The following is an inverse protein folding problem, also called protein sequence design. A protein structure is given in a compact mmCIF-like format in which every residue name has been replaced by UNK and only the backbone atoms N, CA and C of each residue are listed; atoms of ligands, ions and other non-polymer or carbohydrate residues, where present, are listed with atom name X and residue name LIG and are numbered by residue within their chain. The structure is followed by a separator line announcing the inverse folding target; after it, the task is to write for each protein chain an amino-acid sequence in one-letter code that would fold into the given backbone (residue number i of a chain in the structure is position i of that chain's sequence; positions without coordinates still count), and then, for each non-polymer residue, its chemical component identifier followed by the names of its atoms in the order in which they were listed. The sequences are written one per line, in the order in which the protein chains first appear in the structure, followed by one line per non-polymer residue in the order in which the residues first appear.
data_IF_741128108348
#
_entry.id   IF_741128108348
#
_cell.length_a   1.000
_cell.length_b   1.000
_cell.length_c   1.000
_cell.angle_alpha   90.00
_cell.angle_beta   90.00
_cell.angle_gamma   90.00
#
_symmetry.space_group_name_H-M   'P 1'
#
loop_
_entity.id
_entity.type
_entity.pdbx_description
1 polymer ?
#
# COMPACT_ATOMS: atom_id res chain seq x y z
N UNK A 1 -52.95 15.47 -67.27
CA UNK A 1 -51.93 14.49 -67.81
C UNK A 1 -50.68 15.00 -67.50
N UNK A 2 -49.57 14.86 -66.66
CA UNK A 2 -48.24 14.81 -66.91
C UNK A 2 -47.68 16.27 -67.32
N UNK A 3 -46.86 16.96 -66.42
CA UNK A 3 -45.45 16.26 -65.96
C UNK A 3 -44.73 16.77 -65.05
N UNK A 4 -44.74 16.42 -64.07
CA UNK A 4 -43.51 17.20 -62.72
C UNK A 4 -42.61 16.22 -63.13
N UNK A 5 -41.39 17.36 -63.89
CA UNK A 5 -39.93 16.85 -63.98
C UNK A 5 -39.13 17.37 -63.13
N UNK A 6 -37.87 16.69 -62.48
CA UNK A 6 -36.82 17.14 -62.25
C UNK A 6 -37.01 18.30 -60.84
N UNK A 7 -36.43 17.20 -59.67
CA UNK A 7 -35.30 17.54 -58.83
C UNK A 7 -35.01 16.39 -57.95
N UNK A 8 -34.84 15.16 -58.43
CA UNK A 8 -33.98 14.41 -57.92
C UNK A 8 -32.51 14.40 -58.18
N UNK A 9 -31.71 15.77 -57.68
CA UNK A 9 -30.61 16.11 -57.44
C UNK A 9 -29.45 16.05 -56.69
N UNK A 10 -30.23 16.05 -55.16
CA UNK A 10 -29.09 16.55 -54.22
C UNK A 10 -29.19 15.01 -53.47
N UNK A 11 -29.16 14.12 -53.51
CA UNK A 11 -29.29 13.22 -52.60
C UNK A 11 -28.09 11.91 -52.72
N UNK A 12 -27.59 12.38 -54.05
CA UNK A 12 -26.65 11.36 -54.82
C UNK A 12 -25.25 12.00 -54.51
N UNK A 13 -25.04 13.25 -54.42
CA UNK A 13 -23.42 13.82 -54.44
C UNK A 13 -23.06 14.02 -52.91
N UNK A 14 -23.98 13.39 -51.89
CA UNK A 14 -23.65 13.55 -50.35
C UNK A 14 -22.94 11.98 -50.21
N UNK A 15 -23.19 10.97 -51.20
CA UNK A 15 -22.68 9.46 -51.27
C UNK A 15 -21.08 9.59 -51.79
N UNK A 16 -20.59 10.68 -52.26
CA UNK A 16 -19.72 10.64 -52.98
C UNK A 16 -18.35 11.70 -52.81
N UNK A 17 -18.88 12.36 -51.85
CA UNK A 17 -17.92 13.34 -51.22
C UNK A 17 -17.40 12.26 -49.46
N UNK A 18 -17.83 11.26 -49.65
CA UNK A 18 -17.43 10.06 -48.35
C UNK A 18 -16.14 9.42 -48.62
N UNK A 19 -15.49 10.21 -49.16
CA UNK A 19 -13.81 9.13 -49.55
C UNK A 19 -13.76 8.54 -48.16
N UNK A 20 -13.67 7.42 -48.28
CA UNK A 20 -12.90 7.14 -47.26
C UNK A 20 -12.03 7.00 -45.75
N UNK A 21 -13.34 7.25 -44.85
CA UNK A 21 -12.53 8.01 -43.09
C UNK A 21 -13.49 7.01 -42.05
N UNK A 22 -13.93 5.83 -42.20
CA UNK A 22 -14.83 5.01 -40.88
C UNK A 22 -13.61 4.26 -40.16
N UNK A 23 -13.57 3.51 -41.43
CA UNK A 23 -12.50 1.76 -41.03
C UNK A 23 -11.41 2.25 -40.45
N UNK A 24 -10.30 2.93 -41.23
CA UNK A 24 -8.98 3.61 -41.06
C UNK A 24 -9.17 3.84 -39.75
N UNK A 25 -10.09 5.27 -39.45
CA UNK A 25 -10.24 6.19 -37.79
C UNK A 25 -10.18 5.35 -37.11
N UNK A 26 -11.18 4.68 -37.09
CA UNK A 26 -11.60 3.88 -36.04
C UNK A 26 -10.38 2.32 -35.42
N UNK A 27 -9.70 2.18 -36.66
CA UNK A 27 -8.35 1.18 -36.09
C UNK A 27 -7.50 1.98 -35.56
N UNK A 28 -7.15 3.46 -35.98
CA UNK A 28 -6.24 4.21 -35.94
C UNK A 28 -6.75 4.31 -33.87
N UNK A 29 -7.99 4.60 -33.72
CA UNK A 29 -8.31 5.21 -32.52
C UNK A 29 -8.03 3.87 -31.83
N UNK A 30 -8.41 2.89 -32.13
CA UNK A 30 -8.49 1.19 -31.22
C UNK A 30 -6.70 1.07 -30.83
N UNK A 31 -5.73 1.35 -32.13
CA UNK A 31 -4.35 0.86 -32.13
C UNK A 31 -3.53 2.30 -30.92
N UNK A 32 -4.40 3.77 -31.26
CA UNK A 32 -3.87 4.90 -30.45
C UNK A 32 -4.35 4.72 -28.69
N UNK A 33 -4.99 4.32 -28.51
CA UNK A 33 -5.81 3.61 -27.08
C UNK A 33 -5.52 2.53 -26.52
N UNK A 34 -4.78 1.50 -27.43
CA UNK A 34 -4.24 -0.23 -27.29
C UNK A 34 -2.55 0.58 -26.76
N UNK A 35 -2.41 1.29 -27.18
CA UNK A 35 -0.45 1.87 -26.95
C UNK A 35 -0.89 3.26 -25.92
N UNK A 36 -1.49 3.49 -25.73
CA UNK A 36 -1.73 4.94 -24.82
C UNK A 36 -0.98 3.97 -23.65
N UNK A 37 0.02 4.97 -22.70
CA UNK A 37 0.70 4.97 -21.66
C UNK A 37 -0.58 5.06 -20.46
N UNK A 38 -0.60 4.31 -19.60
CA UNK A 38 -1.14 3.93 -18.34
C UNK A 38 -1.05 5.45 -17.68
N UNK A 39 -2.11 6.25 -17.38
CA UNK A 39 -2.52 7.03 -16.63
C UNK A 39 -1.64 6.75 -14.61
N UNK A 40 -0.33 7.87 -15.07
CA UNK A 40 0.71 7.56 -13.65
C UNK A 40 0.07 8.57 -12.82
N UNK A 41 -0.65 8.36 -11.55
CA UNK A 41 -0.65 9.15 -10.15
C UNK A 41 0.33 9.18 -9.55
N UNK A 42 0.94 10.61 -9.16
CA UNK A 42 1.96 10.58 -7.28
C UNK A 42 1.79 9.17 -6.93
N UNK A 43 2.86 8.97 -6.59
CA UNK A 43 2.66 7.78 -4.97
C UNK A 43 2.68 8.73 -3.98
N UNK A 44 1.77 8.45 -3.54
CA UNK A 44 1.32 9.27 -1.80
C UNK A 44 2.98 9.01 -1.29
N UNK A 45 3.34 10.17 -0.17
CA UNK A 45 4.75 9.98 0.29
C UNK A 45 3.94 8.70 1.43
N UNK A 46 5.19 7.69 1.76
CA UNK A 46 5.34 6.58 2.25
C UNK A 46 5.57 7.52 3.68
N UNK A 47 4.66 7.62 5.08
CA UNK A 47 5.69 8.36 6.08
C UNK A 47 5.78 6.85 6.68
N UNK A 48 6.84 6.71 6.81
CA UNK A 48 7.73 5.63 7.65
C UNK A 48 7.88 6.32 9.30
N UNK A 49 7.06 5.07 10.00
CA UNK A 49 7.43 5.41 11.66
C UNK A 49 9.09 5.74 11.95
N UNK A 50 9.31 6.35 12.89
CA UNK A 50 10.76 5.90 13.21
C UNK A 50 11.08 4.71 14.66
N UNK A 51 11.30 3.92 13.36
CA UNK A 51 11.47 2.26 14.47
C UNK A 51 12.76 2.11 14.96
N UNK A 52 12.83 1.76 15.59
CA UNK A 52 13.68 1.34 16.52
C UNK A 52 13.67 -0.70 16.78
N UNK A 53 15.10 -1.07 16.10
CA UNK A 53 15.22 -2.74 16.87
C UNK A 53 15.56 -3.03 17.73
N UNK A 54 15.04 -3.39 19.23
CA UNK A 54 15.39 -4.26 20.11
C UNK A 54 15.79 -5.44 19.63
N UNK A 55 17.11 -6.18 20.14
CA UNK A 55 17.13 -6.80 20.40
C UNK A 55 16.79 -8.14 21.06
N UNK A 56 17.26 -9.62 21.14
CA UNK A 56 16.70 -10.16 22.56
C UNK A 56 16.92 -9.92 23.29
N UNK A 57 15.90 -9.87 24.50
CA UNK A 57 16.53 -9.18 25.73
C UNK A 57 16.29 -10.40 26.96
N UNK A 58 17.35 -10.31 27.90
CA UNK A 58 16.68 -11.40 29.01
C UNK A 58 16.54 -10.54 30.41
N UNK A 59 15.50 -10.49 31.12
CA UNK A 59 15.08 -9.84 32.01
C UNK A 59 14.54 -10.85 33.17
N UNK A 60 14.84 -10.56 34.49
CA UNK A 60 14.75 -11.02 35.25
C UNK A 60 12.80 -11.49 35.82
N UNK A 61 12.64 -12.98 35.86
CA UNK A 61 11.56 -12.44 36.75
C UNK A 61 11.71 -13.12 38.05
N UNK A 62 10.18 -11.76 38.54
CA UNK A 62 10.26 -12.09 40.34
C UNK A 62 9.92 -13.68 40.61
N UNK A 63 10.55 -13.66 41.85
CA UNK A 63 10.98 -14.98 42.79
C UNK A 63 11.42 -16.01 41.51
N UNK A 64 11.96 -16.09 40.72
CA UNK A 64 12.03 -17.39 39.69
C UNK A 64 13.49 -17.76 39.83
N UNK A 65 14.42 -16.91 39.98
CA UNK A 65 16.03 -17.21 39.84
C UNK A 65 16.19 -17.30 38.67
N UNK A 66 15.74 -17.11 37.54
CA UNK A 66 15.67 -17.11 36.02
C UNK A 66 15.36 -16.19 34.84
N UNK A 67 16.01 -15.85 33.89
CA UNK A 67 15.70 -14.78 33.22
C UNK A 67 14.64 -15.74 32.42
N UNK A 68 13.80 -14.39 32.04
CA UNK A 68 13.12 -14.58 30.80
C UNK A 68 13.29 -14.05 29.18
N UNK A 69 13.74 -14.69 28.48
CA UNK A 69 13.86 -14.28 27.08
C UNK A 69 12.48 -13.67 26.65
N UNK A 70 12.96 -12.38 26.05
CA UNK A 70 11.91 -11.25 25.71
C UNK A 70 12.78 -11.18 24.11
N UNK A 71 11.95 -11.83 22.76
CA UNK A 71 12.02 -11.97 21.50
C UNK A 71 12.16 -10.56 21.30
N UNK A 72 13.23 -10.52 20.12
CA UNK A 72 13.45 -9.58 19.36
C UNK A 72 12.41 -8.94 18.66
N UNK A 73 12.21 -7.39 18.29
CA UNK A 73 11.15 -6.81 18.11
C UNK A 73 11.42 -5.52 17.38
N UNK A 74 10.40 -4.83 16.69
CA UNK A 74 10.32 -3.70 16.32
C UNK A 74 9.69 -2.67 17.74
N UNK A 75 10.35 -1.36 18.17
CA UNK A 75 9.23 -0.69 18.76
C UNK A 75 9.62 0.68 17.93
N UNK A 76 8.37 1.85 17.94
CA UNK A 76 8.21 3.43 17.80
C UNK A 76 8.47 3.90 18.29
N UNK A 77 9.74 4.67 18.05
CA UNK A 77 9.66 6.06 18.47
C UNK A 77 8.80 6.94 18.75
N UNK A 78 8.40 7.64 19.69
CA UNK A 78 7.56 8.72 20.29
C UNK A 78 8.09 9.94 20.74
N UNK A 79 9.22 10.07 21.19
CA UNK A 79 10.48 10.83 21.52
C UNK A 79 11.78 10.35 22.00
N UNK A 80 12.40 11.33 22.57
CA UNK A 80 14.17 10.87 22.92
C UNK A 80 13.55 9.91 24.43
N UNK A 81 12.35 9.73 24.89
CA UNK A 81 12.03 8.80 26.03
C UNK A 81 11.09 8.38 25.92
N UNK A 82 10.44 8.37 25.10
CA UNK A 82 8.85 7.61 24.86
C UNK A 82 8.73 6.87 23.79
N UNK A 83 8.66 5.04 23.67
CA UNK A 83 8.74 4.44 22.90
C UNK A 83 7.48 3.49 22.84
N UNK A 84 6.66 3.48 21.63
CA UNK A 84 5.49 2.69 21.22
C UNK A 84 6.29 1.46 21.32
N UNK A 85 5.79 0.43 22.23
CA UNK A 85 5.84 -0.98 22.75
C UNK A 85 4.84 -1.86 21.87
N UNK A 86 4.83 -2.29 21.27
CA UNK A 86 4.21 -3.59 20.52
C UNK A 86 3.69 -4.94 22.03
N UNK A 87 2.63 -5.75 21.43
CA UNK A 87 2.43 -6.39 22.58
C UNK A 87 4.08 -7.00 22.50
N UNK A 88 4.20 -7.73 23.94
CA UNK A 88 5.43 -8.77 24.02
C UNK A 88 5.56 -9.85 24.29
N UNK A 89 6.05 -10.88 24.10
CA UNK A 89 6.11 -12.11 25.01
C UNK A 89 7.29 -12.23 25.42
N UNK A 90 7.41 -12.87 26.53
CA UNK A 90 8.65 -13.07 27.50
C UNK A 90 8.29 -15.26 27.46
N UNK A 91 9.45 -15.40 27.35
CA UNK A 91 10.03 -16.68 27.18
C UNK A 91 10.38 -17.08 28.79
N UNK A 92 9.81 -17.97 29.43
CA UNK A 92 10.75 -18.95 30.57
C UNK A 92 11.26 -19.70 30.05
N UNK A 93 12.76 -19.70 29.78
CA UNK A 93 13.77 -20.87 28.92
C UNK A 93 14.07 -22.24 29.77
N UNK A 94 13.50 -22.03 31.48
CA UNK A 94 13.56 -23.25 32.09
C UNK A 94 12.56 -24.59 31.60
N UNK A 95 11.36 -23.74 31.26
CA UNK A 95 10.19 -24.74 31.09
C UNK A 95 9.16 -24.35 30.09
N UNK A 96 9.93 -23.40 29.47
CA UNK A 96 9.05 -23.07 27.84
C UNK A 96 7.68 -22.05 28.61
N UNK A 97 7.21 -21.71 29.18
CA UNK A 97 6.34 -21.02 29.63
C UNK A 97 6.22 -19.77 29.16
N UNK A 98 5.22 -19.09 28.46
CA UNK A 98 4.90 -17.73 27.76
C UNK A 98 3.78 -16.96 28.63
N UNK A 99 4.87 -15.90 28.47
CA UNK A 99 3.66 -14.75 29.13
C UNK A 99 3.63 -13.62 28.49
N UNK A 100 2.46 -12.83 27.79
CA UNK A 100 2.21 -11.59 27.06
C UNK A 100 2.08 -10.42 28.12
N UNK A 101 2.27 -10.27 27.31
CA UNK A 101 2.20 -7.91 27.83
C UNK A 101 1.64 -7.46 26.56
N UNK A 102 1.29 -6.42 27.80
CA UNK A 102 0.15 -5.62 26.52
C UNK A 102 0.93 -4.49 26.31
N UNK A 103 0.66 -4.15 24.33
CA UNK A 103 1.35 -2.63 23.76
C UNK A 103 1.25 -1.73 24.96
N UNK A 104 2.03 -0.53 24.70
CA UNK A 104 2.02 0.52 25.60
C UNK A 104 3.06 1.58 25.31
N UNK A 105 3.21 2.55 25.55
CA UNK A 105 3.91 4.01 26.11
C UNK A 105 5.18 3.60 26.88
N UNK A 106 6.49 3.30 26.84
CA UNK A 106 7.21 3.01 27.75
C UNK A 106 8.56 3.58 27.45
N UNK A 107 9.24 3.64 28.47
CA UNK A 107 10.96 4.68 28.43
C UNK A 107 11.41 3.52 26.84
N UNK A 108 12.72 4.22 26.61
CA UNK A 108 13.17 3.27 25.89
C UNK A 108 13.84 1.96 26.31
N UNK A 109 14.22 1.44 25.50
CA UNK A 109 14.72 -0.12 25.87
C UNK A 109 15.48 -0.50 26.52
N UNK A 110 16.83 0.46 26.73
CA UNK A 110 18.39 0.58 27.08
C UNK A 110 17.97 1.43 28.96
N UNK A 111 16.41 2.07 29.34
CA UNK A 111 16.41 2.84 30.57
C UNK A 111 15.00 1.35 30.83
N UNK A 112 14.73 0.16 30.56
CA UNK A 112 13.88 -0.69 31.21
C UNK A 112 14.46 -1.70 31.56
N UNK A 113 14.20 -2.32 33.04
CA UNK A 113 14.44 -3.68 33.77
C UNK A 113 13.43 -4.76 33.21
N UNK A 114 12.54 -4.41 32.38
CA UNK A 114 11.30 -5.02 32.09
C UNK A 114 11.21 -5.28 30.50
N UNK A 115 9.96 -6.06 30.00
CA UNK A 115 9.63 -6.02 28.51
C UNK A 115 9.13 -4.48 28.39
#
# INVERSE_FOLDING_TARGET
MRRAGALIGGGLLFLQAAGGTGLGHAVDQINGASTAPVPTVARRPVVRPDNVWVPDRYIPVPHGGSLALVPGHWERRLSDHESYVPPLSAINPADGRVRTFPAGVRPPAEERSGP
#
